data_IF_782358977077
#
_entry.id   IF_782358977077
#
_cell.length_a   1.000
_cell.length_b   1.000
_cell.length_c   1.000
_cell.angle_alpha   90.00
_cell.angle_beta   90.00
_cell.angle_gamma   90.00
#
_symmetry.space_group_name_H-M   'P 1'
#
loop_
_entity.id
_entity.type
_entity.pdbx_description
1 polymer ?
#
# COMPACT_ATOMS: atom_id res chain seq x y z
N UNK A 1 6.31 8.43 8.62
CA UNK A 1 5.69 7.68 9.69
C UNK A 1 7.09 6.55 10.05
N UNK A 2 7.09 5.65 10.85
CA UNK A 2 7.90 4.90 11.03
C UNK A 2 7.38 3.20 9.95
N UNK A 3 8.35 2.86 9.74
CA UNK A 3 8.07 2.00 8.43
C UNK A 3 9.34 0.77 8.96
N UNK A 4 8.13 -0.69 8.71
CA UNK A 4 9.34 -1.66 9.21
C UNK A 4 9.43 -2.36 7.54
N UNK A 5 10.92 -2.60 7.38
CA UNK A 5 11.56 -3.02 6.54
C UNK A 5 11.44 -4.81 6.41
N UNK A 6 10.56 -5.49 5.88
CA UNK A 6 10.65 -6.86 5.70
C UNK A 6 10.74 -7.61 4.79
N UNK A 7 10.99 -7.68 3.45
CA UNK A 7 11.81 -7.90 3.09
C UNK A 7 12.81 -6.95 1.68
N UNK A 8 13.85 -7.09 0.72
CA UNK A 8 14.26 -6.03 -0.07
C UNK A 8 13.03 -6.55 -0.99
N UNK A 9 12.85 -5.24 -2.25
CA UNK A 9 12.87 -4.96 -3.38
C UNK A 9 13.96 -5.31 -4.31
N UNK A 10 14.78 -5.74 -4.57
CA UNK A 10 15.85 -6.26 -5.66
C UNK A 10 15.26 -7.31 -5.72
N UNK A 11 14.11 -8.00 -6.24
CA UNK A 11 13.65 -9.25 -6.60
C UNK A 11 13.32 -9.09 -8.00
N UNK A 12 13.91 -10.23 -9.06
CA UNK A 12 13.99 -9.75 -9.97
C UNK A 12 13.44 -11.15 -10.56
N UNK A 13 12.68 -12.19 -9.93
CA UNK A 13 12.00 -13.17 -10.21
C UNK A 13 10.97 -13.62 -10.02
N UNK A 14 9.83 -14.31 -10.79
CA UNK A 14 7.93 -14.56 -10.27
C UNK A 14 7.97 -15.35 -8.99
N UNK A 15 8.99 -16.30 -9.04
CA UNK A 15 9.27 -17.61 -8.29
C UNK A 15 9.72 -16.86 -6.43
N UNK A 16 10.97 -15.61 -6.51
CA UNK A 16 10.70 -15.04 -5.20
C UNK A 16 9.51 -13.91 -4.79
N UNK A 17 8.81 -13.18 -5.99
CA UNK A 17 7.36 -12.89 -5.27
C UNK A 17 6.68 -13.80 -4.72
N UNK A 18 6.49 -15.18 -5.62
CA UNK A 18 5.96 -15.92 -4.67
C UNK A 18 5.96 -16.41 -3.69
N UNK A 19 7.13 -16.84 -3.55
CA UNK A 19 7.96 -17.41 -1.89
C UNK A 19 6.71 -15.95 -0.94
N UNK A 20 7.94 -14.56 -1.25
CA UNK A 20 7.38 -14.19 -0.33
C UNK A 20 5.95 -13.74 0.23
N UNK A 21 5.12 -13.50 -0.82
CA UNK A 21 3.64 -14.13 -0.72
C UNK A 21 2.74 -14.73 0.15
N UNK A 22 3.28 -15.93 -0.32
CA UNK A 22 3.02 -17.53 0.36
C UNK A 22 3.34 -17.46 2.07
N UNK A 23 4.94 -16.85 2.16
CA UNK A 23 5.44 -16.53 3.63
C UNK A 23 4.10 -15.21 4.71
N UNK A 24 4.23 -14.76 3.76
CA UNK A 24 3.39 -13.16 4.34
C UNK A 24 1.62 -13.56 4.15
N UNK A 25 1.00 -14.11 3.30
CA UNK A 25 -0.60 -14.82 3.63
C UNK A 25 -0.25 -15.03 4.85
N UNK A 26 0.27 -16.02 5.39
CA UNK A 26 0.17 -17.15 6.47
C UNK A 26 0.35 -16.27 7.78
N UNK A 27 0.56 -14.79 7.97
CA UNK A 27 0.63 -13.45 8.54
C UNK A 27 -0.86 -12.76 8.79
N UNK A 28 -1.93 -12.96 8.04
CA UNK A 28 -3.10 -12.32 7.79
C UNK A 28 -4.17 -12.70 8.81
N UNK A 29 -4.16 -11.68 9.60
CA UNK A 29 -5.10 -11.66 10.29
C UNK A 29 -7.08 -10.73 10.10
N UNK A 30 -7.50 -11.93 10.01
CA UNK A 30 -9.59 -10.70 9.50
C UNK A 30 -9.89 -10.55 10.57
N UNK A 31 -9.92 -10.67 11.64
CA UNK A 31 -10.42 -11.01 12.83
C UNK A 31 -10.23 -9.14 14.39
N UNK A 32 -9.94 -8.40 13.10
CA UNK A 32 -9.66 -7.33 14.02
C UNK A 32 -10.40 -6.28 13.07
N UNK A 33 -11.71 -6.12 14.09
CA UNK A 33 -12.84 -5.85 13.52
C UNK A 33 -12.29 -4.08 13.93
N UNK A 34 -12.41 -2.48 13.11
CA UNK A 34 -12.28 -1.31 13.70
C UNK A 34 -14.05 -0.74 14.37
N UNK A 35 -13.58 -0.52 15.12
CA UNK A 35 -14.96 0.63 15.70
C UNK A 35 -14.69 1.51 15.14
N UNK A 36 -16.13 2.16 14.09
CA UNK A 36 -15.99 3.43 13.39
C UNK A 36 -15.68 4.52 14.44
N UNK A 37 -16.06 4.48 15.59
CA UNK A 37 -16.65 5.56 16.78
C UNK A 37 -15.08 5.82 17.20
N UNK A 38 -13.83 4.86 16.73
CA UNK A 38 -12.35 4.97 17.38
C UNK A 38 -11.22 5.64 16.05
N UNK A 39 -12.52 5.92 15.40
CA UNK A 39 -11.21 6.31 13.64
C UNK A 39 -11.52 7.67 13.75
N UNK A 40 -10.17 8.80 13.87
CA UNK A 40 -10.08 9.75 13.57
C UNK A 40 -9.75 10.59 12.10
N UNK A 41 -8.85 9.63 11.74
CA UNK A 41 -8.14 9.55 10.30
C UNK A 41 -8.22 8.43 9.55
N UNK A 42 -8.12 8.73 8.13
CA UNK A 42 -8.34 7.78 7.01
C UNK A 42 -7.40 8.25 5.93
N UNK A 43 -6.82 7.62 5.41
CA UNK A 43 -5.90 7.74 4.51
C UNK A 43 -6.23 7.43 3.06
N UNK A 44 -6.22 7.93 1.95
CA UNK A 44 -6.39 6.94 0.33
C UNK A 44 -4.88 7.17 -0.25
N UNK A 45 -4.41 6.13 -0.78
CA UNK A 45 -3.62 5.88 -1.53
C UNK A 45 -3.97 5.46 -2.82
N UNK A 46 -3.26 6.02 -3.87
CA UNK A 46 -3.27 5.81 -5.34
C UNK A 46 -2.04 5.96 -6.20
N UNK A 47 -1.60 5.17 -7.18
CA UNK A 47 -0.33 5.76 -7.97
C UNK A 47 -0.63 5.75 -9.59
N UNK A 48 -0.22 6.59 -9.95
CA UNK A 48 -0.44 7.04 -11.34
C UNK A 48 1.18 6.65 -12.10
N UNK A 49 0.81 6.04 -13.49
CA UNK A 49 2.28 5.73 -14.27
C UNK A 49 2.37 6.60 -15.52
N UNK A 50 3.46 6.76 -15.81
CA UNK A 50 3.97 7.41 -17.52
C UNK A 50 5.09 7.15 -17.89
N UNK A 51 5.41 6.85 -18.91
CA UNK A 51 6.91 6.66 -19.81
C UNK A 51 7.43 7.89 -20.36
N UNK A 52 8.27 7.97 -20.33
CA UNK A 52 8.97 9.03 -20.33
C UNK A 52 10.91 7.96 -21.07
N UNK A 53 11.35 8.84 -22.75
CA UNK A 53 12.42 8.19 -22.56
C UNK A 53 12.58 6.51 -22.96
N UNK A 54 11.56 5.75 -22.77
CA UNK A 54 11.82 4.41 -22.75
C UNK A 54 11.73 3.68 -21.28
N UNK A 55 11.43 4.72 -20.69
CA UNK A 55 11.49 4.15 -18.96
C UNK A 55 10.10 4.74 -18.29
N UNK A 56 9.88 3.31 -17.29
CA UNK A 56 8.84 3.70 -16.66
C UNK A 56 8.89 4.48 -15.28
N UNK A 57 7.98 5.56 -15.32
CA UNK A 57 7.80 6.32 -14.20
C UNK A 57 6.36 5.62 -13.22
N UNK A 58 6.49 6.54 -12.19
CA UNK A 58 5.25 6.03 -11.22
C UNK A 58 5.65 7.19 -10.20
N UNK A 59 4.24 7.76 -10.02
CA UNK A 59 3.95 8.90 -8.54
C UNK A 59 2.99 8.24 -7.63
N UNK A 60 2.97 7.86 -6.49
CA UNK A 60 2.37 7.43 -5.68
C UNK A 60 1.89 8.82 -4.26
N UNK A 61 0.59 9.24 -4.25
CA UNK A 61 0.01 10.04 -3.64
C UNK A 61 -0.92 9.76 -2.82
N UNK A 62 -0.73 10.38 -1.46
CA UNK A 62 -1.22 9.72 0.07
C UNK A 62 -1.73 11.19 0.56
N UNK A 63 -3.40 10.60 0.42
CA UNK A 63 -4.18 11.60 1.02
C UNK A 63 -4.39 11.39 2.83
N UNK A 64 -4.40 12.51 3.09
CA UNK A 64 -4.67 12.18 4.62
C UNK A 64 -6.20 13.04 5.21
N UNK A 65 -7.42 12.45 5.58
CA UNK A 65 -8.37 13.07 5.63
C UNK A 65 -8.44 13.11 7.25
N UNK A 66 -9.46 14.04 7.60
CA UNK A 66 -9.82 13.75 8.94
C UNK A 66 -11.36 13.04 9.16
N UNK A 67 -11.53 11.86 9.57
CA UNK A 67 -12.69 11.35 9.30
C UNK A 67 -14.19 11.90 9.72
N UNK A 68 -14.07 12.77 10.41
CA UNK A 68 -15.30 13.15 10.68
C UNK A 68 -15.90 14.51 10.48
N UNK A 69 -15.21 15.01 9.95
CA UNK A 69 -15.31 16.50 8.96
C UNK A 69 -14.95 16.41 7.25
N UNK A 70 -13.94 14.89 7.03
CA UNK A 70 -14.00 14.82 5.57
C UNK A 70 -12.66 15.54 4.71
N UNK A 71 -12.26 16.50 5.49
CA UNK A 71 -11.53 17.46 5.38
C UNK A 71 -9.80 16.81 5.07
N UNK A 72 -9.26 17.23 3.97
CA UNK A 72 -7.53 16.84 3.89
C UNK A 72 -6.95 17.79 5.05
N UNK A 73 -6.16 16.91 5.87
CA UNK A 73 -5.62 17.74 7.08
C UNK A 73 -3.67 17.30 6.20
N UNK A 74 -3.77 16.32 5.66
CA UNK A 74 -2.48 16.67 5.21
C UNK A 74 -2.22 15.36 3.70
N UNK A 75 -1.17 16.06 2.82
CA UNK A 75 -1.12 15.42 1.65
C UNK A 75 0.77 15.04 1.09
N UNK A 76 0.83 14.24 0.96
CA UNK A 76 2.35 13.61 0.23
C UNK A 76 2.45 13.04 -0.87
N UNK A 77 3.79 13.01 -1.57
CA UNK A 77 3.54 12.36 -2.73
C UNK A 77 5.67 11.95 -2.79
N UNK A 78 5.45 10.44 -3.35
CA UNK A 78 6.60 10.27 -4.06
C UNK A 78 6.65 10.14 -5.61
N UNK A 79 7.01 10.59 -6.69
CA UNK A 79 7.63 9.71 -7.74
C UNK A 79 9.13 9.02 -7.94
N UNK A 80 9.24 8.44 -8.78
CA UNK A 80 10.44 7.58 -9.32
C UNK A 80 10.48 6.91 -10.32
N UNK A 81 11.48 6.10 -10.44
CA UNK A 81 11.37 4.79 -11.77
C UNK A 81 10.85 4.03 -10.93
N UNK A 82 9.94 3.30 -12.00
CA UNK A 82 9.81 1.63 -11.25
C UNK A 82 10.41 0.58 -12.36
N UNK A 83 11.07 -0.14 -10.83
CA UNK A 83 12.12 -1.19 -11.21
C UNK A 83 11.11 -2.11 -11.59
N UNK A 84 10.49 -2.88 -11.28
CA UNK A 84 9.38 -4.35 -11.35
C UNK A 84 8.46 -3.81 -12.68
N UNK A 85 8.33 -4.42 -13.80
CA UNK A 85 7.35 -4.61 -14.81
C UNK A 85 6.13 -4.70 -14.24
N UNK A 86 4.72 -4.41 -15.02
CA UNK A 86 3.85 -4.94 -14.65
C UNK A 86 3.81 -6.58 -15.36
N UNK A 87 3.57 -7.14 -13.90
CA UNK A 87 3.26 -8.44 -14.15
C UNK A 87 1.84 -9.08 -13.05
N UNK A 88 0.57 -9.71 -13.49
CA UNK A 88 -0.39 -10.18 -13.15
C UNK A 88 0.08 -10.81 -12.08
N UNK A 89 -1.08 -10.18 -10.92
CA UNK A 89 -0.91 -10.92 -9.16
C UNK A 89 0.46 -10.60 -8.77
N UNK A 90 1.55 -10.08 -9.08
CA UNK A 90 2.75 -9.34 -8.69
C UNK A 90 2.81 -7.63 -8.30
N UNK A 91 1.73 -7.22 -8.29
CA UNK A 91 1.44 -5.19 -9.00
C UNK A 91 1.69 -4.89 -7.52
N UNK A 92 1.78 -5.27 -6.14
CA UNK A 92 2.59 -4.99 -5.08
C UNK A 92 4.03 -4.73 -5.05
N UNK A 93 4.54 -5.60 -5.41
CA UNK A 93 6.15 -5.38 -5.82
C UNK A 93 6.66 -4.02 -6.58
N UNK A 94 5.75 -3.69 -7.37
CA UNK A 94 5.76 -2.49 -8.36
C UNK A 94 6.08 -1.27 -7.49
N UNK A 95 4.80 -1.64 -7.10
CA UNK A 95 3.85 -0.33 -6.29
C UNK A 95 4.59 0.20 -4.82
N UNK A 96 4.89 -0.66 -4.14
CA UNK A 96 5.13 -0.57 -2.43
C UNK A 96 6.39 -0.31 -2.52
N UNK A 97 7.68 -0.43 -3.00
CA UNK A 97 8.75 1.09 -3.44
C UNK A 97 8.24 2.20 -3.16
N UNK A 98 7.24 3.02 -3.78
CA UNK A 98 6.73 4.19 -3.89
C UNK A 98 5.93 4.52 -3.02
N UNK A 99 4.92 3.61 -2.54
CA UNK A 99 4.13 3.58 -1.28
C UNK A 99 4.81 4.09 0.08
N UNK A 100 5.87 3.25 -0.01
CA UNK A 100 6.50 3.36 1.20
C UNK A 100 7.54 4.65 1.69
N UNK A 101 8.25 4.74 0.16
CA UNK A 101 8.84 6.59 0.10
C UNK A 101 8.08 7.62 0.05
N UNK A 102 6.64 7.35 -0.11
CA UNK A 102 5.53 8.42 -0.09
C UNK A 102 5.08 8.38 1.75
N UNK A 103 4.94 7.60 2.26
CA UNK A 103 4.40 6.95 4.05
C UNK A 103 5.66 7.56 4.86
N UNK A 104 6.77 7.67 4.33
CA UNK A 104 8.03 8.06 5.22
C UNK A 104 7.66 9.61 5.65
N UNK A 105 7.09 10.55 4.01
CA UNK A 105 6.92 11.65 4.28
C UNK A 105 5.49 12.12 4.80
N UNK A 106 5.27 11.27 5.71
CA UNK A 106 3.65 11.89 6.62
C UNK A 106 4.17 11.86 8.19
N UNK A 107 3.75 12.96 8.28
CA UNK A 107 3.92 13.60 9.77
C UNK A 107 2.67 12.66 10.44
N UNK A 108 1.45 12.71 10.35
CA UNK A 108 0.40 11.79 10.60
C UNK A 108 0.40 10.67 10.44
N UNK A 109 0.19 9.42 11.42
CA UNK A 109 -0.07 7.99 11.46
C UNK A 109 -1.31 8.12 11.36
N UNK A 110 -2.14 7.27 9.64
CA UNK A 110 -3.36 7.51 9.86
C UNK A 110 -3.76 5.97 10.66
N UNK A 111 -5.20 6.11 10.98
CA UNK A 111 -5.37 5.56 11.80
C UNK A 111 -6.06 3.73 10.92
N UNK A 112 -6.36 4.23 9.43
CA UNK A 112 -6.73 3.50 8.30
C UNK A 112 -5.84 4.10 7.05
N UNK A 113 -5.86 3.05 6.19
CA UNK A 113 -5.42 3.24 5.04
C UNK A 113 -6.25 2.70 4.07
N UNK A 114 -6.99 3.66 2.62
CA UNK A 114 -7.90 3.00 1.90
C UNK A 114 -6.50 2.79 0.58
N UNK A 115 -6.25 1.94 -0.10
CA UNK A 115 -5.82 1.75 -1.30
C UNK A 115 -7.12 1.24 -2.88
N UNK A 116 -6.33 2.03 -3.46
CA UNK A 116 -7.09 1.54 -5.20
C UNK A 116 -6.20 0.44 -5.81
N UNK A 117 -6.23 -1.21 -5.19
CA UNK A 117 -6.52 -2.30 -5.27
C UNK A 117 -7.06 -3.21 -4.35
N UNK A 118 -6.30 -4.52 -4.73
CA UNK A 118 -7.05 -5.13 -4.24
C UNK A 118 -6.37 -5.94 -2.45
N UNK A 119 -6.73 -6.38 -1.87
CA UNK A 119 -6.63 -7.18 -0.87
C UNK A 119 -6.62 -8.62 -0.63
N UNK A 120 -7.65 -9.20 0.06
CA UNK A 120 -7.71 -10.42 0.88
C UNK A 120 -8.42 -11.44 -0.78
N UNK A 121 -9.29 -10.38 -1.99
CA UNK A 121 -9.81 -11.00 -3.18
C UNK A 121 -8.67 -10.44 -4.03
N UNK A 122 -7.47 -11.62 -3.83
CA UNK A 122 -6.34 -11.30 -4.67
C UNK A 122 -6.32 -13.26 -4.89
N UNK A 123 -5.66 -13.66 -6.12
CA UNK A 123 -5.80 -15.07 -6.51
C UNK A 123 -4.95 -15.91 -5.32
N UNK A 124 -4.12 -15.52 -4.49
CA UNK A 124 -2.74 -15.84 -3.15
C UNK A 124 -3.77 -15.47 -1.92
N UNK A 125 -4.90 -14.41 -2.10
CA UNK A 125 -5.62 -13.77 -1.03
C UNK A 125 -3.94 -12.93 0.22
N UNK A 126 -3.26 -12.58 -1.09
CA UNK A 126 -2.01 -11.11 -0.67
C UNK A 126 -2.15 -10.58 -1.59
N UNK A 127 -2.98 -9.60 -1.81
CA UNK A 127 -2.64 -8.19 -2.72
C UNK A 127 -2.50 -7.12 -2.04
N UNK A 128 -2.19 -5.54 -2.40
CA UNK A 128 -1.33 -5.07 -2.55
C UNK A 128 -1.43 -4.45 -0.95
N UNK A 129 -2.89 -4.02 -0.58
CA UNK A 129 -3.21 -3.66 1.02
C UNK A 129 -2.54 -4.79 1.76
N UNK A 130 -2.35 -6.31 1.66
CA UNK A 130 -2.21 -7.10 2.76
C UNK A 130 -0.57 -7.26 2.72
N UNK A 131 -0.05 -6.88 1.91
CA UNK A 131 1.71 -6.52 1.65
C UNK A 131 1.94 -5.03 1.95
N UNK A 132 1.27 -4.42 2.15
CA UNK A 132 1.55 -3.36 2.58
C UNK A 132 0.99 -3.00 4.47
N UNK A 133 0.56 -3.62 4.53
CA UNK A 133 -0.02 -3.95 6.51
C UNK A 133 1.04 -4.05 6.97
N UNK A 134 1.99 -5.07 6.78
CA UNK A 134 3.33 -5.63 7.10
C UNK A 134 4.31 -4.35 7.71
N UNK A 135 4.19 -3.48 6.81
CA UNK A 135 5.02 -1.98 6.87
C UNK A 135 4.83 -1.47 7.68
N UNK A 136 3.59 -1.48 7.49
CA UNK A 136 2.90 0.10 8.54
C UNK A 136 3.14 -0.60 10.27
N UNK A 137 3.05 0.08 11.17
CA UNK A 137 2.59 -0.06 12.72
C UNK A 137 1.13 -0.29 13.06
N UNK A 138 0.39 0.69 12.38
CA UNK A 138 -1.10 0.57 12.40
C UNK A 138 -1.03 -0.42 11.60
N UNK A 139 -1.59 -1.78 12.08
CA UNK A 139 -2.41 -2.70 11.71
C UNK A 139 -3.82 -2.52 11.12
N UNK A 140 -4.06 -1.38 11.03
CA UNK A 140 -5.29 -1.07 10.53
C UNK A 140 -5.15 -0.68 9.00
N UNK A 141 -5.94 -1.28 8.09
CA UNK A 141 -6.63 -0.92 7.02
C UNK A 141 -8.19 -1.50 6.72
N UNK A 142 -8.35 -0.26 5.76
CA UNK A 142 -9.98 -0.86 5.45
C UNK A 142 -9.91 -1.14 3.89
N UNK A 143 -10.98 -1.92 3.44
CA UNK A 143 -11.10 -1.77 2.18
C UNK A 143 -12.34 -0.71 1.66
N UNK A 144 -12.10 -0.30 -0.01
CA UNK A 144 -13.62 0.05 -0.10
C UNK A 144 -13.06 -0.67 -1.96
N UNK A 145 -13.79 -1.22 -2.17
CA UNK A 145 -13.81 -1.17 -3.83
C UNK A 145 -15.25 -0.40 -3.85
N UNK A 146 -15.33 0.58 -4.65
CA UNK A 146 -16.31 1.16 -5.55
C UNK A 146 -16.34 0.11 -6.55
N UNK A 147 -16.92 -0.84 -6.59
CA UNK A 147 -17.60 -1.60 -8.20
C UNK A 147 -18.90 -2.32 -7.78
#
# INVERSE_FOLDING_TARGET
>A
MNINNIHDFNLNQENDFLTIQTKLKKHINLENPISKDALQTCAGVDLAYWEKDGEAFGVCSIIVLDFHTKRVIEKVHCAGKIAVPYIAGFLAFRELPLIIKAAKKLTIEPDVFLFDGNGYLHINHIGLRHMLRFFSKSQRSALRKLT
#
